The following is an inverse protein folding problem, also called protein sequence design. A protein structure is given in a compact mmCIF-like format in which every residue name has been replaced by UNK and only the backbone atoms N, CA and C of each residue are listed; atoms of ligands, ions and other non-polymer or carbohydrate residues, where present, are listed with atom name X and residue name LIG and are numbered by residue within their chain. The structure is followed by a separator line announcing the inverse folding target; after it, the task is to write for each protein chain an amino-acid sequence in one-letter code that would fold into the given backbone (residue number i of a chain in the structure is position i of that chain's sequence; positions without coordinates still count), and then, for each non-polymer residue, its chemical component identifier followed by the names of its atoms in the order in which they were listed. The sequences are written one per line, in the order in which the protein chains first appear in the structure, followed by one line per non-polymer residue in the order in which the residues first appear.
data_IF_978696590625
#
_entry.id   IF_978696590625
#
_cell.length_a   1.000
_cell.length_b   1.000
_cell.length_c   1.000
_cell.angle_alpha   90.00
_cell.angle_beta   90.00
_cell.angle_gamma   90.00
#
_symmetry.space_group_name_H-M   'P 1'
#
loop_
_entity.id
_entity.type
_entity.pdbx_description
1 polymer ?
#
# COMPACT_ATOMS: atom_id res chain seq x y z
N UNK A 1 8.36 -18.72 11.77
CA UNK A 1 7.30 -19.00 10.22
C UNK A 1 7.56 -17.54 9.53
N UNK A 2 8.12 -17.34 8.16
CA UNK A 2 8.43 -15.92 7.72
C UNK A 2 7.83 -15.00 7.76
N UNK A 3 8.09 -14.10 8.48
CA UNK A 3 6.91 -13.03 8.72
C UNK A 3 6.06 -12.55 7.25
N UNK A 4 4.84 -12.83 7.26
CA UNK A 4 3.91 -12.77 5.91
C UNK A 4 4.21 -10.84 5.11
N UNK A 5 4.37 -11.07 3.98
CA UNK A 5 4.55 -10.18 2.83
C UNK A 5 3.53 -8.62 4.00
N UNK A 6 4.27 -7.49 3.81
CA UNK A 6 3.36 -6.15 4.89
C UNK A 6 2.28 -6.12 4.20
N UNK A 7 1.77 -5.73 3.11
CA UNK A 7 0.34 -5.91 1.96
C UNK A 7 -0.51 -7.10 2.30
N UNK A 8 -0.48 -7.98 2.39
CA UNK A 8 -1.39 -9.37 2.32
C UNK A 8 -2.42 -9.24 2.98
N UNK A 9 -2.55 -8.26 4.84
CA UNK A 9 -3.47 -8.29 5.38
C UNK A 9 -4.82 -7.13 4.82
N UNK A 10 -4.20 -6.20 4.19
CA UNK A 10 -4.99 -5.42 2.98
C UNK A 10 -5.48 -6.04 2.02
N UNK A 11 -5.01 -6.46 1.22
CA UNK A 11 -5.57 -7.62 0.06
C UNK A 11 -6.42 -9.07 0.76
N UNK A 12 -6.01 -9.53 1.82
CA UNK A 12 -6.92 -10.50 2.25
C UNK A 12 -8.49 -9.83 2.88
N UNK A 13 -8.79 -8.50 3.37
CA UNK A 13 -9.48 -8.29 3.71
C UNK A 13 -10.41 -8.02 2.61
N UNK A 14 -10.07 -7.05 1.31
CA UNK A 14 -10.34 -6.78 0.17
C UNK A 14 -11.31 -7.88 -0.21
N UNK A 15 -10.19 -9.08 -0.45
CA UNK A 15 -10.51 -10.44 -1.23
C UNK A 15 -11.75 -11.01 -0.31
N UNK A 16 -11.71 -10.84 0.56
CA UNK A 16 -12.82 -11.70 1.72
C UNK A 16 -14.12 -10.63 1.58
N UNK A 17 -13.97 -9.13 1.43
CA UNK A 17 -15.05 -8.27 0.99
C UNK A 17 -15.35 -8.52 -0.18
N UNK A 18 -14.85 -9.01 -0.91
CA UNK A 18 -15.57 -9.31 -2.37
C UNK A 18 -16.03 -10.39 -2.30
N UNK A 19 -15.43 -11.46 -1.76
CA UNK A 19 -16.19 -12.93 -1.85
C UNK A 19 -17.12 -12.76 -0.96
N UNK A 20 -17.98 -11.81 0.08
CA UNK A 20 -18.86 -11.85 0.82
C UNK A 20 -20.05 -10.60 -0.82
N UNK A 21 -19.07 -10.31 -1.68
CA UNK A 21 -20.40 -9.90 -2.83
C UNK A 21 -20.48 -8.18 -2.24
N UNK A 22 -19.48 -7.68 -1.66
CA UNK A 22 -19.37 -6.17 -1.10
C UNK A 22 -18.61 -5.57 -1.67
N UNK A 23 -18.57 -3.97 -1.74
CA UNK A 23 -17.25 -3.28 -1.97
C UNK A 23 -16.17 -3.14 -1.46
N UNK A 24 -15.05 -2.75 -1.37
CA UNK A 24 -14.12 -2.31 -0.73
C UNK A 24 -13.57 -1.24 -1.49
N UNK A 25 -12.45 -0.36 -0.64
CA UNK A 25 -11.85 0.71 -1.41
C UNK A 25 -10.20 0.51 -0.82
N UNK A 26 -9.88 0.11 -1.86
CA UNK A 26 -8.19 0.25 -1.76
C UNK A 26 -7.59 1.89 -1.53
N UNK A 27 -6.87 2.05 -0.34
CA UNK A 27 -5.95 3.64 -0.33
C UNK A 27 -4.32 2.50 -0.61
N UNK A 28 -3.85 3.65 -1.62
CA UNK A 28 -2.38 3.09 -1.50
C UNK A 28 -1.17 4.28 -1.55
N UNK A 29 -0.26 4.53 -1.22
CA UNK A 29 0.78 5.83 -1.40
C UNK A 29 1.54 4.82 -2.28
N UNK A 30 1.10 5.53 -3.46
CA UNK A 30 1.98 5.65 -5.40
C UNK A 30 2.73 6.68 -5.35
N UNK A 31 3.25 7.27 -4.19
CA UNK A 31 4.34 8.02 -4.54
C UNK A 31 4.73 8.89 -2.99
N UNK A 32 5.93 8.82 -2.65
CA UNK A 32 6.38 9.60 -0.66
C UNK A 32 7.73 10.16 -1.45
N UNK A 33 7.41 11.35 -0.75
CA UNK A 33 8.85 12.04 -1.24
C UNK A 33 9.41 12.33 0.62
N UNK A 34 10.26 13.00 0.91
CA UNK A 34 11.28 13.57 1.92
C UNK A 34 10.74 12.57 3.29
N UNK A 35 10.51 12.86 4.50
CA UNK A 35 9.73 12.32 5.64
C UNK A 35 8.31 12.53 5.82
N UNK A 36 8.17 11.49 4.90
CA UNK A 36 6.92 11.74 5.23
C UNK A 36 5.94 10.37 6.30
N UNK A 37 4.79 10.67 6.58
CA UNK A 37 4.33 9.53 7.19
C UNK A 37 4.10 7.99 6.72
N UNK A 38 4.06 7.82 5.73
CA UNK A 38 3.22 7.06 4.88
C UNK A 38 4.53 6.89 3.80
N UNK A 39 5.22 5.75 3.69
CA UNK A 39 6.06 5.18 2.45
C UNK A 39 5.45 4.79 1.12
N UNK A 40 6.03 4.99 0.03
CA UNK A 40 5.39 4.18 -1.17
C UNK A 40 5.68 2.69 -0.50
N UNK A 41 4.15 2.12 -1.50
CA UNK A 41 3.73 1.17 -0.92
C UNK A 41 2.66 0.80 -0.02
N UNK A 42 3.06 1.46 0.87
CA UNK A 42 1.99 1.90 2.18
C UNK A 42 0.20 1.23 2.01
N UNK A 43 -0.22 0.42 2.18
CA UNK A 43 -1.90 0.65 1.49
C UNK A 43 -2.82 0.07 2.99
N UNK A 44 -3.80 0.54 2.50
CA UNK A 44 -4.72 -0.50 3.49
C UNK A 44 -6.63 -0.30 3.16
N UNK A 45 -6.54 -1.51 2.92
CA UNK A 45 -7.94 -2.14 2.83
C UNK A 45 -8.97 -1.25 3.74
N UNK A 46 -10.47 -0.76 3.59
CA UNK A 46 -11.37 0.25 3.78
C UNK A 46 -12.61 -0.39 3.52
N UNK A 47 -13.88 -0.93 4.65
CA UNK A 47 -14.90 -1.43 4.67
C UNK A 47 -15.82 -0.70 5.07
N UNK A 48 -17.12 -0.69 4.97
CA UNK A 48 -18.11 -0.04 5.50
C UNK A 48 -17.43 -0.39 7.42
N UNK A 49 -17.48 -1.13 7.72
CA UNK A 49 -17.36 -1.90 9.05
C UNK A 49 -15.40 -1.44 9.70
N UNK A 50 -14.60 -2.20 9.04
CA UNK A 50 -13.13 -2.78 9.58
C UNK A 50 -12.80 -2.28 8.24
N UNK A 51 -11.29 -1.83 8.83
CA UNK A 51 -10.14 -1.65 7.70
C UNK A 51 -8.76 -2.67 8.30
N UNK A 52 -7.49 -2.54 7.36
CA UNK A 52 -6.55 -3.68 7.65
C UNK A 52 -5.34 -2.87 7.15
N UNK A 53 -4.15 -2.53 7.23
CA UNK A 53 -3.03 -2.01 6.50
C UNK A 53 -3.37 -0.61 7.22
N UNK A 54 -2.03 0.22 6.89
CA UNK A 54 -2.03 1.82 7.27
C UNK A 54 -1.23 2.48 5.66
N UNK A 55 -1.67 3.28 5.98
CA UNK A 55 -1.28 4.38 4.93
C UNK A 55 -0.17 5.89 5.96
N UNK A 56 0.32 5.27 7.06
CA UNK A 56 1.29 6.11 7.76
C UNK A 56 0.68 6.65 8.64
N UNK A 57 -0.43 6.75 9.43
CA UNK A 57 -1.35 6.52 10.49
C UNK A 57 -1.73 8.33 10.87
N UNK A 58 -1.97 8.77 11.96
CA UNK A 58 -2.54 10.03 12.60
C UNK A 58 -3.64 10.55 11.71
N UNK A 59 -3.74 11.68 12.05
CA UNK A 59 -5.57 12.40 11.52
C UNK A 59 -5.62 12.51 10.10
N UNK A 60 -4.67 12.41 8.80
CA UNK A 60 -4.55 12.28 8.12
C UNK A 60 -5.28 10.88 7.40
N UNK A 61 -4.80 9.75 7.99
CA UNK A 61 -5.31 8.71 7.42
C UNK A 61 -6.40 8.30 8.14
N UNK A 62 -7.21 8.62 9.32
CA UNK A 62 -8.38 9.10 9.00
C UNK A 62 -9.17 9.79 8.28
N UNK A 63 -8.64 10.30 8.07
CA UNK A 63 -9.85 11.56 7.03
C UNK A 63 -10.25 10.42 5.36
N UNK A 64 -8.77 10.05 4.97
CA UNK A 64 -8.49 8.82 4.54
C UNK A 64 -9.42 7.95 4.25
N UNK A 65 -9.78 7.11 5.56
CA UNK A 65 -10.74 6.13 5.73
C UNK A 65 -12.49 6.45 5.90
N UNK A 66 -12.54 8.37 6.03
CA UNK A 66 -14.00 8.98 6.27
C UNK A 66 -14.03 8.43 4.66
N UNK A 67 -13.43 9.57 3.60
CA UNK A 67 -13.99 9.60 2.49
C UNK A 67 -13.99 8.38 1.56
N UNK A 68 -13.14 7.11 2.05
CA UNK A 68 -13.12 5.78 1.14
C UNK A 68 -14.56 5.23 1.71
N UNK A 69 -15.40 5.05 2.77
CA UNK A 69 -16.25 4.80 3.29
C UNK A 69 -17.24 6.02 2.88
N UNK A 70 -17.16 7.53 2.57
CA UNK A 70 -18.17 8.04 1.90
C UNK A 70 -18.46 7.89 0.44
N UNK A 71 -17.30 7.44 -0.47
CA UNK A 71 -17.70 6.62 -1.80
C UNK A 71 -18.02 5.35 -1.90
N UNK A 72 -17.72 4.23 -1.06
CA UNK A 72 -18.36 3.19 -0.83
C UNK A 72 -19.37 2.97 -0.90
N UNK A 73 -20.36 4.31 0.36
CA UNK A 73 -21.76 4.53 0.08
C UNK A 73 -22.53 5.16 -0.90
N UNK A 74 -21.57 6.36 -1.50
CA UNK A 74 -22.55 6.56 -2.76
C UNK A 74 -21.96 5.55 -4.16
N UNK A 75 -21.53 4.70 -4.07
CA UNK A 75 -20.65 3.74 -5.16
C UNK A 75 -20.26 4.88 -6.37
N UNK A 76 -19.49 5.99 -5.82
CA UNK A 76 -18.72 6.81 -6.83
C UNK A 76 -16.96 5.77 -6.81
N UNK A 77 -16.64 4.97 -8.15
CA UNK A 77 -15.91 4.55 -8.30
C UNK A 77 -14.63 5.22 -9.45
N UNK A 78 -15.19 6.54 -9.51
CA UNK A 78 -14.07 7.15 -10.01
C UNK A 78 -12.80 7.62 -8.77
N UNK A 79 -11.67 7.27 -10.10
CA UNK A 79 -10.12 6.83 -9.26
C UNK A 79 -9.94 8.39 -8.34
N UNK A 80 -9.47 8.26 -7.39
CA UNK A 80 -8.88 9.61 -6.83
C UNK A 80 -7.12 9.32 -6.78
N UNK A 81 -7.18 10.39 -6.97
CA UNK A 81 -4.94 10.59 -6.54
C UNK A 81 -5.42 11.96 -6.09
N UNK A 82 -4.55 12.12 -4.74
CA UNK A 82 -4.45 13.18 -4.07
C UNK A 82 -2.80 13.37 -3.50
N UNK A 83 -2.20 14.18 -4.05
CA UNK A 83 -0.94 14.85 -3.07
C UNK A 83 -1.32 15.43 -1.70
N UNK A 84 -0.42 15.01 -0.88
CA UNK A 84 -0.77 14.98 0.37
C UNK A 84 0.58 15.88 1.02
N UNK A 85 1.37 17.51 1.25
CA UNK A 85 2.09 17.77 1.43
C UNK A 85 2.37 18.22 3.08
N UNK A 86 3.21 17.83 3.90
CA UNK A 86 3.28 17.47 5.05
C UNK A 86 3.86 18.77 5.16
N UNK A 87 3.64 20.34 5.76
CA UNK A 87 4.21 21.46 6.02
C UNK A 87 4.07 21.71 7.47
N UNK A 88 5.06 22.16 8.28
CA UNK A 88 5.03 22.99 9.35
C UNK A 88 5.29 24.48 9.49
N UNK A 89 3.52 24.76 9.52
CA UNK A 89 3.51 26.52 9.72
C UNK A 89 4.30 26.57 11.30
N UNK A 90 4.82 27.69 11.35
CA UNK A 90 5.55 28.28 12.88
C UNK A 90 6.34 27.82 14.57
N UNK A 91 7.28 27.96 14.37
CA UNK A 91 8.46 27.89 15.45
C UNK A 91 7.89 28.41 16.95
N UNK A 92 7.76 27.00 17.93
CA UNK A 92 8.03 27.20 19.34
C UNK A 92 8.64 26.35 19.98
N UNK A 93 7.98 24.99 19.51
CA UNK A 93 8.13 23.57 20.85
C UNK A 93 8.35 22.20 19.58
N UNK A 94 9.62 22.03 19.33
CA UNK A 94 10.42 20.68 18.82
C UNK A 94 9.86 19.53 19.87
N UNK A 95 9.10 18.63 20.05
CA UNK A 95 8.63 17.17 19.93
C UNK A 95 9.16 16.76 18.50
N UNK A 96 10.04 15.83 18.88
CA UNK A 96 10.94 15.10 18.04
C UNK A 96 10.62 14.29 16.99
N UNK A 97 9.55 14.52 16.50
CA UNK A 97 8.93 13.75 15.55
C UNK A 97 8.12 14.55 14.24
N UNK A 98 9.29 15.05 13.43
CA UNK A 98 9.07 16.08 12.21
C UNK A 98 8.80 15.74 11.37
N UNK A 99 7.62 14.91 10.62
CA UNK A 99 7.48 14.40 9.22
C UNK A 99 7.34 16.34 8.14
N UNK A 100 8.29 16.27 7.62
CA UNK A 100 8.41 17.34 6.13
C UNK A 100 8.72 16.32 4.85
N UNK A 101 7.37 16.19 4.59
CA UNK A 101 8.02 15.09 3.46
C UNK A 101 6.41 15.46 2.56
N UNK A 102 6.51 14.40 1.24
CA UNK A 102 5.24 14.99 0.59
C UNK A 102 4.88 13.25 0.22
N UNK A 103 3.28 12.94 0.29
CA UNK A 103 3.25 11.75 -0.16
C UNK A 103 1.69 12.02 -1.07
N UNK A 104 1.46 10.98 -1.95
CA UNK A 104 0.08 10.77 -2.89
C UNK A 104 -0.56 9.90 -2.66
N UNK A 105 -1.74 9.64 -2.76
CA UNK A 105 -2.44 8.38 -2.07
C UNK A 105 -3.20 8.75 -3.12
N UNK A 106 -3.03 7.51 -3.66
CA UNK A 106 -4.26 6.70 -4.81
C UNK A 106 -5.74 5.77 -3.58
N UNK A 107 -7.44 6.43 -3.81
CA UNK A 107 -8.34 5.93 -3.45
C UNK A 107 -8.72 5.33 -4.68
N UNK A 108 -9.11 3.88 -4.75
CA UNK A 108 -9.89 3.19 -5.80
C UNK A 108 -10.58 2.38 -4.88
N UNK A 109 -11.76 1.99 -5.46
CA UNK A 109 -12.85 1.62 -5.55
C UNK A 109 -12.63 -0.23 -5.78
N UNK A 110 -13.08 -1.24 -5.30
CA UNK A 110 -12.75 -2.46 -5.76
C UNK A 110 -13.94 -3.25 -5.21
N UNK A 111 -15.00 -3.21 -6.61
CA UNK A 111 -15.84 -4.38 -6.82
C UNK A 111 -15.89 -5.35 -6.59
N UNK A 112 -16.80 -6.47 -7.00
CA UNK A 112 -17.22 -7.64 -6.72
C UNK A 112 -16.74 -8.16 -8.03
N UNK A 113 -16.74 -7.55 -9.51
CA UNK A 113 -15.93 -7.85 -10.28
C UNK A 113 -14.48 -7.89 -10.70
N UNK A 114 -13.71 -7.67 -9.19
CA UNK A 114 -12.44 -7.29 -9.14
C UNK A 114 -11.61 -8.52 -8.52
N UNK A 115 -12.96 -9.39 -7.96
CA UNK A 115 -12.65 -10.55 -7.24
C UNK A 115 -11.21 -11.91 -7.66
N UNK A 116 -11.20 -11.68 -9.20
CA UNK A 116 -10.73 -12.54 -9.85
C UNK A 116 -9.30 -12.28 -9.87
N UNK A 117 -8.88 -10.65 -9.66
CA UNK A 117 -7.51 -10.28 -9.54
C UNK A 117 -7.11 -10.20 -8.25
N UNK A 118 -8.14 -9.59 -7.19
CA UNK A 118 -7.80 -9.47 -6.41
C UNK A 118 -7.41 -10.67 -5.67
N UNK A 119 -8.08 -11.89 -5.30
CA UNK A 119 -7.74 -13.03 -4.97
C UNK A 119 -6.30 -13.81 -5.85
N UNK A 120 -5.88 -13.33 -7.18
CA UNK A 120 -4.86 -13.89 -7.51
C UNK A 120 -3.60 -13.09 -6.88
N UNK A 121 -3.77 -11.95 -6.79
CA UNK A 121 -2.87 -10.83 -6.26
C UNK A 121 -2.69 -11.77 -4.20
N UNK A 122 -3.66 -11.89 -3.42
CA UNK A 122 -4.03 -12.21 -2.49
C UNK A 122 -2.90 -13.67 -2.43
N UNK A 123 -3.15 -14.75 -3.33
CA UNK A 123 -2.52 -16.06 -3.44
C UNK A 123 -1.03 -16.27 -3.75
N UNK A 124 -0.61 -14.98 -4.90
CA UNK A 124 0.91 -14.53 -5.02
C UNK A 124 1.23 -14.06 -3.56
N UNK A 125 0.90 -13.19 -2.67
CA UNK A 125 1.65 -12.62 -1.74
C UNK A 125 1.43 -13.73 -0.71
N UNK A 126 0.31 -14.83 -0.13
CA UNK A 126 0.71 -15.94 0.29
C UNK A 126 1.47 -17.00 0.11
N UNK A 127 1.58 -17.35 -1.17
CA UNK A 127 2.75 -17.94 -2.12
C UNK A 127 4.25 -17.52 -1.71
N UNK A 128 4.44 -16.26 -1.72
CA UNK A 128 5.74 -15.64 -2.16
C UNK A 128 5.55 -15.84 -3.63
N UNK A 129 4.73 -15.60 -4.35
CA UNK A 129 5.32 -15.84 -5.85
C UNK A 129 5.67 -14.15 -6.39
N UNK A 130 6.50 -14.74 -7.56
CA UNK A 130 6.80 -13.02 -7.97
C UNK A 130 5.61 -12.69 -8.91
N UNK A 131 5.93 -11.63 -9.77
CA UNK A 131 5.27 -10.61 -10.46
C UNK A 131 5.17 -9.06 -9.88
N UNK A 132 4.02 -8.51 -10.32
CA UNK A 132 3.72 -7.05 -10.27
C UNK A 132 2.28 -7.15 -9.78
N UNK A 133 1.44 -6.06 -9.51
CA UNK A 133 0.02 -5.65 -9.54
C UNK A 133 0.42 -4.03 -10.06
N UNK A 134 -0.64 -3.95 -11.27
CA UNK A 134 -0.70 -2.74 -11.73
C UNK A 134 -1.97 -2.25 -11.36
N UNK A 135 -2.37 -1.33 -11.38
CA UNK A 135 -3.21 0.12 -11.12
C UNK A 135 -3.56 1.28 -12.30
N UNK A 136 -3.82 1.76 -13.33
CA UNK A 136 -4.45 2.83 -14.41
C UNK A 136 -5.43 3.17 -14.50
N UNK A 137 -5.89 4.12 -14.91
CA UNK A 137 -6.84 4.84 -15.47
C UNK A 137 -7.83 4.15 -16.62
N UNK A 138 -6.77 3.85 -17.66
CA UNK A 138 -6.78 3.29 -18.38
C UNK A 138 -7.47 1.59 -18.65
N UNK A 139 -6.21 0.83 -18.08
CA UNK A 139 -6.58 -0.72 -17.71
C UNK A 139 -7.46 -1.01 -16.52
N UNK A 140 -7.23 -0.35 -15.85
CA UNK A 140 -7.80 -0.94 -14.27
C UNK A 140 -6.63 -1.49 -13.69
N UNK A 141 -7.29 -2.50 -12.72
CA UNK A 141 -6.63 -3.14 -11.46
C UNK A 141 -6.14 -4.49 -12.18
N UNK A 142 -5.03 -4.83 -12.62
CA UNK A 142 -4.61 -6.02 -13.04
C UNK A 142 -3.54 -6.66 -12.52
N UNK A 143 -3.12 -7.90 -12.40
CA UNK A 143 -1.76 -8.59 -11.87
C UNK A 143 -0.89 -9.06 -13.18
N UNK A 144 0.33 -8.69 -13.25
CA UNK A 144 0.95 -8.89 -14.55
C UNK A 144 2.21 -9.95 -13.90
N UNK A 145 2.26 -10.57 -14.95
CA UNK A 145 3.56 -11.83 -14.56
C UNK A 145 5.36 -11.31 -14.74
N UNK A 146 5.21 -10.39 -15.51
CA UNK A 146 6.29 -9.70 -15.35
C UNK A 146 6.89 -8.77 -14.21
N UNK A 147 7.67 -8.63 -13.39
CA UNK A 147 8.04 -7.90 -12.86
C UNK A 147 8.73 -6.83 -13.30
N UNK A 148 8.44 -5.18 -12.88
CA UNK A 148 9.12 -4.07 -13.55
C UNK A 148 10.87 -4.22 -12.91
N UNK A 149 11.83 -3.25 -13.16
CA UNK A 149 13.24 -3.52 -12.86
C UNK A 149 12.97 -2.88 -11.69
N UNK A 150 12.43 -1.34 -11.31
CA UNK A 150 11.86 -1.30 -10.19
C UNK A 150 10.87 -1.87 -9.02
N UNK A 151 11.38 -1.48 -7.85
CA UNK A 151 10.03 -2.41 -6.83
C UNK A 151 8.58 -1.63 -7.13
N UNK A 152 8.83 -0.58 -7.20
CA UNK A 152 7.88 0.41 -7.39
C UNK A 152 8.07 1.37 -8.61
N UNK A 153 6.98 1.64 -9.46
CA UNK A 153 6.80 2.34 -10.79
C UNK A 153 5.98 3.02 -10.49
N UNK A 154 5.66 4.92 -11.20
CA UNK A 154 4.85 5.40 -10.71
C UNK A 154 4.48 6.39 -11.83
N UNK A 155 3.91 6.48 -12.67
CA UNK A 155 3.34 7.06 -13.80
C UNK A 155 2.22 8.48 -13.63
N UNK A 156 3.01 9.95 -12.95
CA UNK A 156 1.81 10.66 -12.40
C UNK A 156 1.22 11.56 -13.93
N UNK A 157 0.19 11.63 -13.84
CA UNK A 157 -0.87 12.45 -15.32
C UNK A 157 -2.02 11.84 -15.77
N UNK A 158 -2.65 12.50 -17.00
CA UNK A 158 -3.60 12.05 -17.33
C UNK A 158 -4.10 10.50 -17.47
N UNK A 159 -2.36 10.06 -17.84
CA UNK A 159 -2.36 8.50 -18.17
C UNK A 159 -1.64 8.09 -17.02
N UNK A 160 -1.77 8.12 -15.24
CA UNK A 160 -1.67 7.43 -14.69
C UNK A 160 -1.42 5.96 -14.21
N UNK A 161 -0.25 5.81 -13.91
CA UNK A 161 -0.02 4.19 -13.99
C UNK A 161 0.38 3.90 -12.29
N UNK A 162 0.08 3.26 -11.43
CA UNK A 162 0.79 2.56 -10.64
C UNK A 162 1.40 1.28 -10.45
N UNK A 163 2.29 0.84 -10.51
CA UNK A 163 2.51 -0.36 -10.43
C UNK A 163 3.54 -1.32 -9.43
N UNK A 164 3.86 -2.40 -9.19
CA UNK A 164 4.38 -2.58 -7.57
C UNK A 164 4.79 -4.23 -7.62
N UNK A 165 5.71 -4.83 -7.92
CA UNK A 165 6.39 -5.89 -7.27
C UNK A 165 5.78 -6.74 -6.14
N UNK A 166 4.90 -7.98 -6.12
CA UNK A 166 4.42 -8.41 -5.29
C UNK A 166 5.98 -9.25 -4.74
N UNK A 167 5.75 -9.69 -3.19
CA UNK A 167 6.95 -9.96 -2.21
C UNK A 167 7.35 -8.96 -1.53
N UNK A 168 8.95 -8.96 -0.90
CA UNK A 168 9.39 -8.49 -0.04
C UNK A 168 10.21 -7.68 -0.63
N UNK A 169 10.05 -6.23 -0.60
CA UNK A 169 11.14 -5.14 -0.69
C UNK A 169 12.64 -5.53 -0.76
N UNK A 170 13.11 -5.93 0.50
CA UNK A 170 14.37 -5.98 1.33
C UNK A 170 14.14 -7.68 1.36
N UNK A 171 14.95 -8.58 0.51
CA UNK A 171 14.98 -9.36 1.32
C UNK A 171 16.45 -9.95 2.01
N UNK A 172 16.70 -10.05 3.08
CA UNK A 172 17.95 -10.05 3.71
C UNK A 172 17.99 -11.88 3.86
N UNK A 173 19.30 -12.27 3.02
CA UNK A 173 19.68 -13.73 2.88
C UNK A 173 20.93 -13.91 3.55
N UNK A 174 20.65 -14.34 4.85
CA UNK A 174 22.03 -14.63 6.00
C UNK A 174 22.33 -15.88 5.77
N UNK A 175 23.66 -16.08 4.97
CA UNK A 175 24.47 -17.21 4.39
C UNK A 175 25.55 -17.55 5.40
N UNK A 176 25.45 -18.42 6.16
CA UNK A 176 26.42 -18.91 7.28
C UNK A 176 26.17 -19.14 8.76
N UNK A 177 26.02 -20.03 9.57
CA UNK A 177 25.85 -20.65 10.69
C UNK A 177 26.50 -20.11 12.02
N UNK A 178 27.35 -18.95 11.66
CA UNK A 178 27.87 -18.91 12.82
C UNK A 178 27.60 -18.12 13.97
N UNK A 179 27.96 -18.12 15.47
CA UNK A 179 28.01 -17.12 16.26
C UNK A 179 27.49 -15.78 15.93
N UNK A 180 27.88 -15.29 14.68
CA UNK A 180 27.60 -13.71 14.84
C UNK A 180 26.73 -13.68 13.55
N UNK A 181 25.79 -14.39 13.04
CA UNK A 181 25.10 -14.04 12.36
C UNK A 181 23.66 -14.41 13.12
N UNK A 182 23.28 -14.67 14.42
CA UNK A 182 22.59 -14.26 15.69
C UNK A 182 22.77 -12.94 15.30
N UNK A 183 23.38 -12.43 15.78
CA UNK A 183 23.25 -10.53 16.13
C UNK A 183 22.93 -9.80 14.73
N UNK A 184 22.67 -10.92 13.32
CA UNK A 184 22.40 -9.73 12.44
C UNK A 184 21.09 -9.65 12.14
N UNK A 185 20.76 -10.98 12.53
CA UNK A 185 19.28 -10.98 12.28
C UNK A 185 18.28 -10.60 13.36
N UNK A 186 18.59 -9.65 14.52
CA UNK A 186 17.83 -9.01 15.26
C UNK A 186 18.02 -7.41 15.26
N UNK A 187 18.47 -6.95 13.64
CA UNK A 187 18.50 -6.26 13.57
C UNK A 187 16.87 -5.61 12.36
N UNK A 188 15.99 -4.94 12.91
CA UNK A 188 14.96 -4.19 11.81
C UNK A 188 15.56 -3.59 11.02
N UNK A 189 15.71 -3.77 10.08
CA UNK A 189 15.84 -2.94 8.63
C UNK A 189 15.01 -1.83 9.16
N UNK A 190 16.60 -0.24 9.16
CA UNK A 190 15.87 0.53 9.17
C UNK A 190 16.35 1.39 7.00
N UNK A 191 14.90 1.69 6.91
CA UNK A 191 15.35 2.18 5.61
C UNK A 191 15.94 3.79 5.82
N UNK A 192 17.05 3.93 5.24
CA UNK A 192 17.80 5.07 4.72
C UNK A 192 16.73 6.02 4.26
#
# INVERSE_FOLDING_TARGET
MPTPPRDLPAWTLAADTLRAGQSAALLCVVRSEGSSPGRQGFKMAVTAEVVAGSIGGGIMEHKWVELARQRLREGDATPLLRPQIHRREAPADRSGMMCAGEQEVLLWLLLPEDLPVVAAIETALQQLGGGAWEVSEAAGLQLVAEAPVDFYDYQPGPAWRYREQLGFRDQLIIVGGGHVSLALSQLPSTPR
#
